data_IF_078931790596
#
_entry.id   IF_078931790596
#
_cell.length_a   1.000
_cell.length_b   1.000
_cell.length_c   1.000
_cell.angle_alpha   90.00
_cell.angle_beta   90.00
_cell.angle_gamma   90.00
#
_symmetry.space_group_name_H-M   'P 1'
#
loop_
_entity.id
_entity.type
_entity.pdbx_description
1 polymer ?
#
# COMPACT_ATOMS: atom_id res chain seq x y z
N UNK A 1 12.49 12.52 -22.76
CA UNK A 1 12.64 12.16 -21.44
C UNK A 1 14.19 12.53 -20.75
N UNK A 2 14.02 13.64 -19.88
CA UNK A 2 15.43 14.31 -18.94
C UNK A 2 15.38 13.38 -17.39
N UNK A 3 14.56 12.44 -17.49
CA UNK A 3 14.25 11.81 -15.78
C UNK A 3 15.70 10.60 -15.95
N UNK A 4 16.22 11.00 -14.45
CA UNK A 4 17.09 9.62 -14.74
C UNK A 4 15.88 8.51 -13.61
N UNK A 5 15.05 8.81 -13.18
CA UNK A 5 13.88 8.20 -12.29
C UNK A 5 13.64 6.57 -12.94
N UNK A 6 13.96 5.44 -12.49
CA UNK A 6 13.81 3.94 -13.60
C UNK A 6 12.04 3.64 -13.39
N UNK A 7 11.44 4.30 -12.37
CA UNK A 7 10.00 3.59 -11.85
C UNK A 7 9.22 4.41 -12.83
N UNK A 8 9.63 5.89 -12.67
CA UNK A 8 8.85 6.67 -13.86
C UNK A 8 8.82 7.51 -15.00
N UNK A 9 9.85 7.13 -15.33
CA UNK A 9 10.41 7.61 -16.50
C UNK A 9 10.02 7.18 -17.61
N UNK A 10 9.35 5.74 -17.89
CA UNK A 10 8.27 5.36 -18.71
C UNK A 10 7.29 5.90 -18.89
N UNK A 11 6.77 6.26 -17.84
CA UNK A 11 5.14 6.41 -18.01
C UNK A 11 4.97 8.01 -17.51
N UNK A 12 5.87 9.19 -18.22
CA UNK A 12 5.83 10.36 -18.56
C UNK A 12 6.42 10.78 -16.68
N UNK A 13 7.17 10.40 -15.67
CA UNK A 13 7.17 10.98 -14.89
C UNK A 13 6.03 10.67 -13.78
N UNK A 14 5.15 10.03 -13.89
CA UNK A 14 3.83 9.97 -13.22
C UNK A 14 4.01 9.20 -12.22
N UNK A 15 3.65 9.14 -10.95
CA UNK A 15 3.94 8.30 -9.76
C UNK A 15 2.43 7.77 -9.94
N UNK A 16 2.64 5.78 -9.83
CA UNK A 16 1.63 5.10 -9.83
C UNK A 16 1.76 4.76 -8.45
N UNK A 17 -0.14 4.04 -7.87
CA UNK A 17 -0.10 3.22 -6.91
C UNK A 17 0.21 2.11 -7.19
N UNK A 18 1.09 1.19 -6.14
CA UNK A 18 1.89 0.24 -6.59
C UNK A 18 0.77 -1.25 -6.85
N UNK A 19 -0.61 -0.77 -5.73
CA UNK A 19 -1.67 -1.50 -5.44
C UNK A 19 -2.77 -1.64 -7.00
N UNK A 20 -3.28 -0.54 -6.96
CA UNK A 20 -4.07 -0.53 -8.29
C UNK A 20 -4.05 0.24 -9.47
N UNK A 21 -2.20 0.56 -9.17
CA UNK A 21 -1.57 1.21 -10.61
C UNK A 21 -2.55 2.49 -11.46
N UNK A 22 -3.17 3.34 -10.19
CA UNK A 22 -3.71 4.79 -10.61
C UNK A 22 -2.58 5.15 -10.49
N UNK A 23 -2.48 6.73 -10.79
CA UNK A 23 -2.06 7.99 -10.62
C UNK A 23 -2.33 8.64 -9.38
N UNK A 24 -3.09 8.13 -8.59
CA UNK A 24 -3.45 8.58 -7.27
C UNK A 24 -2.78 7.92 -6.13
N UNK A 25 -2.63 8.52 -5.38
CA UNK A 25 -1.25 7.95 -3.90
C UNK A 25 -2.64 8.98 -2.51
N UNK A 26 -2.68 8.21 -1.70
CA UNK A 26 -3.17 9.03 -0.85
C UNK A 26 -2.17 9.36 0.49
N UNK A 27 -2.27 10.67 0.95
CA UNK A 27 -1.21 11.06 0.90
C UNK A 27 -0.45 10.95 2.29
N UNK A 28 -1.24 10.24 3.02
CA UNK A 28 -1.00 9.38 4.43
C UNK A 28 0.13 8.35 4.41
N UNK A 29 -0.15 8.05 2.83
CA UNK A 29 0.15 6.77 2.68
C UNK A 29 1.90 7.25 1.70
N UNK A 30 2.28 8.20 1.34
CA UNK A 30 3.18 8.69 1.35
C UNK A 30 4.81 8.28 1.56
N UNK A 31 5.99 7.89 1.24
CA UNK A 31 6.95 8.26 2.09
C UNK A 31 7.13 9.65 2.35
N UNK A 32 7.48 9.70 3.61
CA UNK A 32 8.15 10.77 4.40
C UNK A 32 8.43 11.81 4.17
N UNK A 33 9.32 11.57 3.35
CA UNK A 33 10.52 12.46 2.09
C UNK A 33 9.73 13.28 1.21
N UNK A 34 8.71 12.89 0.77
CA UNK A 34 7.97 13.11 -0.64
C UNK A 34 6.65 13.48 -0.07
N UNK A 35 5.98 13.07 1.57
CA UNK A 35 5.18 13.66 2.17
C UNK A 35 4.99 15.09 2.42
N UNK A 36 6.29 15.66 3.14
CA UNK A 36 6.61 16.82 3.48
C UNK A 36 6.91 17.70 2.01
N UNK A 37 7.61 17.35 1.16
CA UNK A 37 7.16 18.10 -0.18
C UNK A 37 5.67 18.34 -0.75
N UNK A 38 4.88 17.54 -0.41
CA UNK A 38 3.80 17.80 -1.14
C UNK A 38 2.44 18.18 -0.36
N UNK A 39 2.71 18.16 1.15
CA UNK A 39 1.48 18.31 1.90
C UNK A 39 1.39 19.85 1.61
N UNK A 40 1.84 20.83 1.75
CA UNK A 40 1.44 22.76 1.29
C UNK A 40 1.22 22.78 -0.20
N UNK A 41 1.56 21.68 -1.23
CA UNK A 41 1.49 22.02 -2.49
C UNK A 41 -0.17 22.55 -3.00
N UNK A 42 -0.40 22.95 -3.71
CA UNK A 42 -2.12 22.84 -4.27
C UNK A 42 -1.60 22.53 -5.94
N UNK A 43 -3.00 22.30 -6.15
CA UNK A 43 -3.29 21.18 -7.43
C UNK A 43 -2.18 22.17 -8.55
N UNK A 44 -1.66 21.83 -9.35
CA UNK A 44 -0.78 23.05 -10.56
C UNK A 44 0.92 23.23 -9.82
N UNK A 45 1.00 23.07 -8.87
CA UNK A 45 2.57 23.48 -8.06
C UNK A 45 3.47 22.06 -8.59
N UNK A 46 4.56 23.03 -8.26
CA UNK A 46 5.99 22.14 -8.34
C UNK A 46 6.96 22.55 -7.03
N UNK A 47 7.33 21.24 -6.52
CA UNK A 47 8.20 21.66 -5.24
C UNK A 47 9.55 21.97 -5.89
N UNK A 48 10.02 22.40 -4.77
CA UNK A 48 11.13 22.88 -4.95
C UNK A 48 12.15 21.54 -4.99
N UNK A 49 13.37 21.43 -5.57
CA UNK A 49 14.59 20.92 -5.57
C UNK A 49 14.58 19.77 -4.09
N UNK A 50 14.86 19.00 -4.02
CA UNK A 50 14.99 18.09 -2.61
C UNK A 50 15.74 16.87 -3.01
N UNK A 51 16.93 16.75 -2.21
CA UNK A 51 17.64 15.49 -2.33
C UNK A 51 16.61 14.31 -1.73
N UNK A 52 16.44 13.44 -2.17
CA UNK A 52 16.27 12.12 -1.91
C UNK A 52 17.14 10.92 -1.42
N UNK A 53 16.94 9.96 -1.03
CA UNK A 53 18.05 8.63 -0.38
C UNK A 53 17.33 7.73 -0.86
N UNK A 54 17.65 6.51 -1.96
CA UNK A 54 17.36 5.32 -1.17
C UNK A 54 17.78 4.56 -0.63
N UNK A 55 17.08 3.50 -0.39
CA UNK A 55 17.64 2.19 0.79
C UNK A 55 19.63 1.95 0.65
N UNK A 56 19.80 1.93 -0.51
CA UNK A 56 21.06 1.69 -0.84
C UNK A 56 21.74 2.51 -0.57
N UNK A 57 21.68 4.11 0.09
CA UNK A 57 22.42 4.86 0.06
C UNK A 57 22.38 6.04 -1.18
N UNK A 58 21.85 5.59 -2.23
CA UNK A 58 22.31 6.75 -3.08
C UNK A 58 21.48 7.60 -3.50
N UNK A 59 22.13 8.76 -3.59
CA UNK A 59 21.01 10.17 -3.17
C UNK A 59 20.73 10.88 -4.85
N UNK A 60 19.66 11.49 -5.17
CA UNK A 60 18.62 11.57 -6.08
C UNK A 60 18.34 13.23 -5.58
N UNK A 61 18.29 13.87 -6.76
CA UNK A 61 17.69 15.33 -6.52
C UNK A 61 16.25 14.60 -7.48
N UNK A 62 15.05 15.22 -7.00
CA UNK A 62 14.11 15.10 -7.49
C UNK A 62 13.04 16.52 -7.15
N UNK A 63 12.39 16.46 -7.89
CA UNK A 63 11.29 17.54 -8.57
C UNK A 63 9.69 17.03 -8.15
N UNK A 64 8.74 17.63 -7.75
CA UNK A 64 7.50 17.05 -7.54
C UNK A 64 6.30 17.99 -8.12
N UNK A 65 5.75 17.40 -9.16
CA UNK A 65 4.51 17.87 -9.51
C UNK A 65 2.79 17.57 -9.33
N UNK A 66 2.43 18.44 -8.58
CA UNK A 66 1.11 17.76 -7.91
C UNK A 66 -0.21 18.23 -9.24
N UNK A 67 -0.03 17.31 -9.95
CA UNK A 67 -1.35 17.50 -11.12
C UNK A 67 -2.33 17.65 -10.61
N UNK A 68 -3.27 16.73 -9.75
CA UNK A 68 -4.73 16.90 -8.95
C UNK A 68 -4.49 16.48 -7.66
N UNK A 69 -5.21 17.18 -6.39
CA UNK A 69 -5.61 17.13 -5.25
C UNK A 69 -6.75 16.89 -5.31
N UNK A 70 -6.93 16.09 -4.36
CA UNK A 70 -8.41 15.55 -4.36
C UNK A 70 -8.44 16.10 -2.63
N UNK A 71 -9.77 16.90 -1.60
CA UNK A 71 -9.75 17.19 -0.99
C UNK A 71 -10.77 15.76 -0.05
N UNK A 72 -10.12 15.48 1.48
CA UNK A 72 -11.18 14.41 2.36
C UNK A 72 -12.44 14.49 2.01
N UNK A 73 -12.64 13.18 1.26
CA UNK A 73 -14.26 13.25 1.45
C UNK A 73 -14.64 11.79 1.75
N UNK A 74 -16.15 11.64 1.70
CA UNK A 74 -16.76 10.26 2.07
C UNK A 74 -16.82 9.13 0.77
N UNK A 75 -15.77 7.98 0.69
CA UNK A 75 -15.46 7.21 -0.49
C UNK A 75 -16.76 6.77 -1.28
N UNK A 76 -16.87 7.10 -2.52
CA UNK A 76 -17.93 6.51 -3.55
C UNK A 76 -17.64 5.91 -4.45
N UNK A 77 -18.48 5.14 -5.03
CA UNK A 77 -18.36 4.65 -6.45
C UNK A 77 -17.76 5.68 -7.86
N UNK A 78 -18.06 6.51 -7.85
CA UNK A 78 -17.94 7.45 -9.04
C UNK A 78 -16.44 7.66 -9.15
N UNK A 79 -15.38 8.11 -7.43
CA UNK A 79 -14.63 8.49 -7.59
C UNK A 79 -13.37 7.27 -7.00
N UNK A 80 -13.84 6.17 -6.38
CA UNK A 80 -13.24 5.75 -5.39
C UNK A 80 -13.35 4.09 -5.89
N UNK A 81 -14.01 3.66 -7.17
CA UNK A 81 -14.23 2.44 -7.17
C UNK A 81 -13.06 1.68 -7.16
N UNK A 82 -11.71 1.96 -7.61
CA UNK A 82 -11.06 1.19 -6.99
C UNK A 82 -10.40 0.48 -6.45
N UNK A 83 -10.30 1.43 -5.44
CA UNK A 83 -10.16 1.33 -4.01
C UNK A 83 -11.17 0.38 -3.17
N UNK A 84 -12.14 0.79 -3.30
CA UNK A 84 -13.38 0.16 -2.57
C UNK A 84 -13.23 -1.50 -3.29
N UNK A 85 -13.05 -1.51 -4.39
CA UNK A 85 -12.79 -3.01 -5.47
C UNK A 85 -11.63 -3.34 -4.71
N UNK A 86 -10.46 -2.89 -4.20
CA UNK A 86 -9.51 -3.51 -3.48
C UNK A 86 -9.80 -3.82 -1.83
N UNK A 87 -10.18 -3.34 -1.49
CA UNK A 87 -10.74 -3.60 0.08
C UNK A 87 -11.71 -4.67 -0.31
N UNK A 88 -12.61 -4.86 -0.64
CA UNK A 88 -13.69 -5.67 -0.81
C UNK A 88 -13.11 -6.79 -1.44
N UNK A 89 -12.02 -6.99 -2.39
CA UNK A 89 -11.10 -7.91 -2.87
C UNK A 89 -10.30 -8.93 -1.37
N UNK A 90 -9.76 -7.47 -0.53
CA UNK A 90 -8.97 -8.05 0.49
C UNK A 90 -10.08 -8.80 1.57
N UNK A 91 -10.94 -7.84 1.65
CA UNK A 91 -11.76 -8.81 2.44
C UNK A 91 -11.72 -10.11 2.05
N UNK A 92 -12.63 -10.35 1.05
CA UNK A 92 -12.95 -11.86 0.66
C UNK A 92 -12.13 -12.65 0.93
N UNK A 93 -10.27 -12.20 0.26
CA UNK A 93 -9.87 -12.82 0.43
C UNK A 93 -9.24 -13.41 1.89
N UNK A 94 -9.41 -12.48 2.55
CA UNK A 94 -9.16 -12.58 3.89
C UNK A 94 -10.10 -13.95 4.96
N UNK A 95 -11.54 -13.77 4.13
CA UNK A 95 -12.54 -14.72 4.79
C UNK A 95 -12.31 -16.01 4.24
N UNK A 96 -11.69 -16.01 3.04
CA UNK A 96 -11.77 -17.64 2.48
C UNK A 96 -10.71 -18.17 2.80
N UNK A 97 -9.50 -17.68 2.76
CA UNK A 97 -8.37 -18.32 3.90
C UNK A 97 -8.56 -18.25 5.13
N UNK A 98 -9.53 -17.66 6.21
CA UNK A 98 -10.36 -17.76 7.09
C UNK A 98 -10.67 -19.75 7.26
N UNK A 99 -11.63 -19.86 6.42
CA UNK A 99 -12.06 -20.47 6.10
C UNK A 99 -11.48 -21.88 5.73
N UNK A 100 -10.90 -21.82 4.77
CA UNK A 100 -9.47 -22.73 4.02
C UNK A 100 -8.96 -22.97 4.97
N UNK A 101 -8.08 -22.37 6.38
CA UNK A 101 -7.66 -22.56 7.47
C UNK A 101 -8.22 -23.78 8.61
N UNK A 102 -9.18 -23.42 8.55
CA UNK A 102 -10.21 -23.92 9.34
C UNK A 102 -10.70 -25.23 8.99
N UNK A 103 -10.99 -25.76 7.96
CA UNK A 103 -11.31 -26.85 6.91
C UNK A 103 -10.03 -27.82 7.46
N UNK A 104 -8.69 -27.14 6.76
CA UNK A 104 -7.29 -28.10 6.96
C UNK A 104 -6.95 -27.87 8.09
N UNK A 105 -7.37 -27.52 9.29
CA UNK A 105 -7.01 -27.86 10.51
C UNK A 105 -7.78 -28.96 11.08
N UNK A 106 -8.99 -28.90 11.06
CA UNK A 106 -10.07 -30.44 10.95
C UNK A 106 -8.97 -31.45 10.37
N UNK A 107 -9.12 -31.60 8.93
CA UNK A 107 -8.54 -32.81 8.19
C UNK A 107 -7.16 -33.03 8.90
N UNK A 108 -6.64 -32.29 8.63
CA UNK A 108 -5.02 -32.45 9.45
C UNK A 108 -4.75 -32.91 10.62
N UNK A 109 -3.56 -33.91 11.09
CA UNK A 109 -3.52 -33.82 11.58
C UNK A 109 -2.49 -32.76 12.45
N UNK A 110 -2.30 -32.41 13.34
CA UNK A 110 -1.46 -31.19 13.78
C UNK A 110 -0.89 -31.75 15.25
N UNK A 111 0.35 -31.24 15.42
CA UNK A 111 1.13 -31.65 16.72
C UNK A 111 1.51 -30.44 16.99
N UNK A 112 0.99 -30.00 18.40
CA UNK A 112 1.69 -28.28 18.70
C UNK A 112 2.96 -29.02 20.19
N UNK A 113 3.67 -28.82 20.09
CA UNK A 113 5.20 -29.03 20.94
C UNK A 113 4.26 -28.49 22.70
N UNK A 114 4.90 -29.58 23.87
CA UNK A 114 4.38 -29.11 24.81
C UNK A 114 4.69 -27.48 25.34
N UNK A 115 6.13 -27.17 24.88
CA UNK A 115 6.21 -25.62 25.55
C UNK A 115 5.04 -24.45 25.29
N UNK A 116 4.60 -25.11 23.80
CA UNK A 116 2.95 -23.95 23.30
C UNK A 116 1.70 -24.39 23.21
N UNK A 117 1.70 -25.03 24.06
CA UNK A 117 0.33 -25.16 24.39
C UNK A 117 -0.57 -24.28 25.24
N UNK A 118 0.39 -23.67 25.80
CA UNK A 118 -0.65 -22.43 27.02
C UNK A 118 -0.36 -21.48 25.94
N UNK A 119 0.15 -21.02 24.45
CA UNK A 119 -0.42 -20.06 23.89
C UNK A 119 -1.71 -19.81 23.36
N UNK A 120 -1.54 -18.53 23.15
CA UNK A 120 -3.20 -18.24 22.49
C UNK A 120 -2.70 -17.96 21.08
N UNK A 121 -3.48 -18.89 20.28
CA UNK A 121 -3.63 -18.70 19.13
C UNK A 121 -4.26 -17.97 18.59
N UNK A 122 -4.70 -17.50 17.11
CA UNK A 122 -5.24 -17.11 16.12
C UNK A 122 -6.44 -18.13 15.68
N UNK A 123 -5.68 -19.37 15.72
CA UNK A 123 -6.82 -20.33 14.93
C UNK A 123 -6.84 -21.25 16.27
N UNK A 124 -8.04 -22.40 15.73
CA UNK A 124 -7.65 -23.44 16.87
C UNK A 124 -6.65 -24.64 16.11
N UNK A 125 -5.55 -24.83 16.72
CA UNK A 125 -4.48 -25.20 16.52
C UNK A 125 -4.86 -26.62 17.81
N UNK A 126 -5.36 -26.30 18.65
CA UNK A 126 -5.20 -27.36 20.01
C UNK A 126 -6.30 -28.17 19.72
N UNK A 127 -6.71 -28.99 18.72
CA UNK A 127 -7.79 -30.19 18.91
C UNK A 127 -8.14 -30.62 19.92
N UNK A 128 -9.05 -30.70 21.00
CA UNK A 128 -9.63 -31.79 21.51
C UNK A 128 -10.08 -32.53 21.42
#
# INVERSE_FOLDING_TARGET
ASSEDKDTRTNGGLLLNPRTSEPRLEISKLDPSLYNQVKELKQGDISKVFLDQERQGTKFFKILKVNKKTEEHKADYATDYMKIKDLALSDKQFTEIGKWMTENIEKNYIKVNNDYKDCTFSNNWLKK
#
